data_IF_620339520119
#
_entry.id   IF_620339520119
#
_cell.length_a   1.000
_cell.length_b   1.000
_cell.length_c   1.000
_cell.angle_alpha   90.00
_cell.angle_beta   90.00
_cell.angle_gamma   90.00
#
_symmetry.space_group_name_H-M   'P 1'
#
loop_
_entity.id
_entity.type
_entity.pdbx_description
1 polymer ?
#
# COMPACT_ATOMS: atom_id res chain seq x y z
N UNK A 1 -7.32 -9.24 13.68
CA UNK A 1 -7.26 -8.21 12.15
C UNK A 1 -8.38 -9.18 10.96
N UNK A 2 -9.66 -8.29 10.42
CA UNK A 2 -10.15 -9.22 9.41
C UNK A 2 -9.36 -8.69 8.00
N UNK A 3 -8.72 -9.92 7.49
CA UNK A 3 -8.11 -9.63 5.96
C UNK A 3 -9.08 -9.46 4.85
N UNK A 4 -10.50 -9.15 5.25
CA UNK A 4 -11.74 -9.57 4.58
C UNK A 4 -12.13 -8.37 4.46
N UNK A 5 -11.83 -6.86 4.70
CA UNK A 5 -12.49 -5.81 4.96
C UNK A 5 -11.88 -4.96 4.04
N UNK A 6 -12.64 -4.01 4.01
CA UNK A 6 -11.96 -2.71 2.73
C UNK A 6 -11.64 -1.72 3.45
N UNK A 7 -10.17 -1.25 3.01
CA UNK A 7 -9.68 0.11 4.02
C UNK A 7 -9.60 0.99 3.00
N UNK A 8 -9.80 2.20 3.63
CA UNK A 8 -9.02 3.53 2.66
C UNK A 8 -8.43 4.27 3.74
N UNK A 9 -7.40 5.07 2.69
CA UNK A 9 -6.72 6.14 3.07
C UNK A 9 -6.46 7.51 2.12
N UNK A 10 -5.78 8.05 2.87
CA UNK A 10 -4.97 9.39 1.99
C UNK A 10 -3.62 9.18 1.43
N UNK A 11 -3.65 9.24 0.32
CA UNK A 11 -2.06 8.45 -0.41
C UNK A 11 -1.08 9.64 -0.23
N UNK A 12 -1.88 10.47 -0.52
CA UNK A 12 -0.70 12.16 -0.56
C UNK A 12 -0.41 12.84 0.38
N UNK A 13 0.29 13.87 0.65
CA UNK A 13 0.59 14.58 1.90
C UNK A 13 -0.99 15.77 2.22
N UNK A 14 -1.30 15.36 3.18
CA UNK A 14 -2.48 16.32 3.91
C UNK A 14 -2.39 17.86 3.59
N UNK A 15 -1.71 18.63 2.40
CA UNK A 15 -0.86 20.02 2.39
C UNK A 15 -1.66 20.64 1.14
N UNK A 16 -2.15 21.59 0.68
CA UNK A 16 -2.26 21.97 0.27
C UNK A 16 -1.97 22.50 -1.62
N UNK A 17 -1.79 21.26 -2.47
CA UNK A 17 -1.56 20.79 -3.64
C UNK A 17 -2.29 20.84 -4.78
N UNK A 18 -2.13 20.67 -5.92
CA UNK A 18 -2.84 20.30 -7.33
C UNK A 18 -3.85 19.18 -7.69
N UNK A 19 -3.02 18.07 -6.92
CA UNK A 19 -3.29 16.89 -6.67
C UNK A 19 -3.32 16.16 -5.29
N UNK A 20 -4.91 15.24 -4.64
CA UNK A 20 -4.74 14.41 -3.86
C UNK A 20 -5.29 13.25 -4.48
N UNK A 21 -4.89 11.86 -3.41
CA UNK A 21 -4.87 10.58 -3.71
C UNK A 21 -6.00 10.12 -2.69
N UNK A 22 -7.35 9.60 -2.85
CA UNK A 22 -7.34 8.39 -2.00
C UNK A 22 -7.54 7.20 -2.26
N UNK A 23 -6.88 6.18 -1.70
CA UNK A 23 -6.48 4.36 -2.10
C UNK A 23 -7.76 3.46 -1.57
N UNK A 24 -8.43 2.96 -1.52
CA UNK A 24 -9.37 2.06 -1.54
C UNK A 24 -8.52 0.58 -1.55
N UNK A 25 -8.32 -0.21 -0.59
CA UNK A 25 -7.96 -1.45 -1.19
C UNK A 25 -9.01 -2.47 -0.10
N UNK A 26 -9.38 -3.81 -1.24
CA UNK A 26 -10.43 -4.81 -0.66
C UNK A 26 -11.35 -5.13 -1.68
N UNK A 27 -12.14 -6.38 -1.57
CA UNK A 27 -13.18 -7.04 -1.98
C UNK A 27 -14.27 -6.17 -2.39
N UNK A 28 -14.73 -5.02 -1.76
CA UNK A 28 -15.88 -4.05 -2.46
C UNK A 28 -15.10 -2.60 -2.54
N UNK A 29 -14.15 -2.72 -2.64
CA UNK A 29 -13.53 -1.26 -2.66
C UNK A 29 -14.16 -0.97 -4.34
N UNK A 30 -14.35 -1.21 -5.36
CA UNK A 30 -14.82 -0.99 -6.55
C UNK A 30 -16.25 -0.54 -6.56
N UNK A 31 -17.26 -1.16 -5.67
CA UNK A 31 -18.97 -1.20 -5.80
C UNK A 31 -18.58 0.01 -4.87
N UNK A 32 -17.93 -0.24 -3.59
CA UNK A 32 -17.83 0.87 -2.44
C UNK A 32 -17.68 2.53 -3.48
N UNK A 33 -17.23 2.73 -3.76
CA UNK A 33 -16.41 4.02 -4.97
C UNK A 33 -17.56 4.23 -5.73
N UNK A 34 -17.70 3.16 -6.84
CA UNK A 34 -19.10 3.16 -7.41
C UNK A 34 -20.75 3.65 -7.24
N UNK A 35 -20.74 3.27 -5.98
CA UNK A 35 -21.42 3.97 -5.36
C UNK A 35 -22.01 6.07 -4.99
N UNK A 36 -20.22 6.71 -4.61
CA UNK A 36 -20.50 7.44 -4.75
C UNK A 36 -19.76 7.95 -6.12
N UNK A 37 -19.17 7.74 -6.94
CA UNK A 37 -18.90 8.11 -8.39
C UNK A 37 -19.49 8.03 -9.40
N UNK A 38 -20.04 8.91 -10.30
CA UNK A 38 -20.96 9.15 -11.33
C UNK A 38 -19.77 9.40 -12.68
N UNK A 39 -19.76 8.98 -13.61
CA UNK A 39 -19.00 9.19 -14.82
C UNK A 39 -20.42 9.46 -16.16
N UNK A 40 -19.92 9.88 -17.07
CA UNK A 40 -20.59 9.90 -18.58
C UNK A 40 -20.39 9.01 -19.20
N UNK A 41 -19.25 7.89 -19.32
CA UNK A 41 -18.57 7.12 -19.91
C UNK A 41 -19.59 5.78 -19.55
N UNK A 42 -18.70 5.50 -18.40
CA UNK A 42 -19.68 3.82 -18.07
C UNK A 42 -19.75 4.07 -16.57
N UNK A 43 -20.00 2.89 -16.11
CA UNK A 43 -20.20 2.58 -14.51
C UNK A 43 -18.99 2.21 -14.16
N UNK A 44 -18.08 2.23 -13.05
CA UNK A 44 -17.04 2.37 -12.51
C UNK A 44 -16.85 0.71 -12.73
N UNK A 45 -17.78 0.08 -12.08
CA UNK A 45 -17.74 -1.62 -12.42
C UNK A 45 -17.13 -2.06 -13.40
N UNK A 46 -17.62 -1.39 -14.79
CA UNK A 46 -17.63 -1.90 -16.08
C UNK A 46 -16.37 -0.99 -16.82
N UNK A 47 -15.32 -0.57 -15.91
CA UNK A 47 -14.45 0.20 -16.31
C UNK A 47 -13.17 -0.65 -16.44
N UNK A 48 -12.26 -0.74 -17.52
CA UNK A 48 -11.26 -1.53 -17.93
C UNK A 48 -9.96 -0.98 -16.70
N UNK A 49 -9.53 -2.38 -16.06
CA UNK A 49 -8.27 -2.39 -15.20
C UNK A 49 -7.06 -0.93 -15.93
N UNK A 50 -6.77 -0.60 -15.15
CA UNK A 50 -5.40 0.47 -15.62
C UNK A 50 -5.89 1.46 -16.35
N UNK A 51 -6.69 2.24 -16.25
CA UNK A 51 -7.62 3.18 -16.87
C UNK A 51 -7.98 4.28 -16.25
N UNK A 52 -8.02 5.78 -16.51
CA UNK A 52 -8.26 6.56 -16.10
C UNK A 52 -9.92 6.91 -16.18
N UNK A 53 -10.66 6.94 -15.32
CA UNK A 53 -12.01 7.06 -15.77
C UNK A 53 -12.30 8.82 -14.71
N UNK A 54 -13.03 9.56 -16.25
CA UNK A 54 -13.33 11.07 -15.38
C UNK A 54 -14.48 11.00 -15.32
N UNK A 55 -14.96 11.55 -13.81
CA UNK A 55 -16.05 11.59 -13.58
C UNK A 55 -16.19 12.53 -11.94
N UNK A 56 -17.50 12.41 -11.39
CA UNK A 56 -17.71 13.56 -10.05
C UNK A 56 -17.82 12.77 -8.91
N UNK A 57 -17.12 13.11 -7.55
CA UNK A 57 -17.87 12.57 -6.58
C UNK A 57 -18.98 12.90 -6.01
N UNK A 58 -20.12 12.40 -5.31
CA UNK A 58 -21.56 13.05 -5.08
C UNK A 58 -21.42 12.04 -3.58
N UNK A 59 -22.18 13.48 -2.70
CA UNK A 59 -22.70 12.90 -1.82
C UNK A 59 -24.02 13.67 -1.30
N UNK A 60 -24.87 12.62 -1.16
CA UNK A 60 -26.40 12.98 -1.08
C UNK A 60 -26.88 13.42 -2.61
N UNK A 61 -26.32 13.72 -4.01
CA UNK A 61 -26.89 13.97 -4.92
C UNK A 61 -26.06 15.52 -4.69
N UNK A 62 -25.41 16.21 -4.10
CA UNK A 62 -24.61 17.72 -3.93
C UNK A 62 -23.30 17.07 -4.98
N UNK A 63 -22.93 17.65 -5.25
CA UNK A 63 -21.30 17.61 -6.32
C UNK A 63 -20.53 18.08 -5.01
N UNK A 64 -19.28 17.11 -5.03
CA UNK A 64 -18.31 17.24 -3.96
C UNK A 64 -17.04 18.03 -4.41
N UNK A 65 -16.67 16.95 -5.55
CA UNK A 65 -15.41 16.94 -6.33
C UNK A 65 -15.22 16.38 -8.32
N UNK A 66 -15.14 16.69 -8.86
CA UNK A 66 -14.41 16.59 -10.23
C UNK A 66 -13.46 15.74 -10.13
N UNK A 67 -13.06 14.10 -10.61
CA UNK A 67 -12.29 13.87 -10.02
C UNK A 67 -11.82 12.76 -11.65
N UNK A 68 -10.98 11.79 -10.96
CA UNK A 68 -10.26 11.09 -12.03
C UNK A 68 -10.35 9.59 -11.10
N UNK A 69 -10.40 8.59 -11.59
CA UNK A 69 -10.79 7.18 -10.64
C UNK A 69 -10.01 6.28 -11.61
N UNK A 70 -9.25 5.71 -11.20
CA UNK A 70 -8.65 4.07 -11.59
C UNK A 70 -8.93 2.93 -10.71
N UNK A 71 -9.03 2.13 -11.13
CA UNK A 71 -9.46 0.84 -11.09
C UNK A 71 -8.34 -0.09 -11.30
N UNK A 72 -7.56 -1.08 -10.34
CA UNK A 72 -6.67 -2.03 -10.65
C UNK A 72 -7.14 -3.49 -9.83
N UNK A 73 -7.61 -4.11 -10.81
CA UNK A 73 -8.29 -5.28 -10.30
C UNK A 73 -7.30 -6.59 -9.70
N UNK A 74 -7.93 -7.02 -8.92
CA UNK A 74 -6.97 -8.40 -8.18
C UNK A 74 -6.56 -9.63 -9.46
N UNK A 75 -5.50 -10.03 -9.72
CA UNK A 75 -4.47 -9.99 -8.80
C UNK A 75 -3.46 -8.84 -8.83
N UNK A 76 -4.10 -8.09 -9.90
CA UNK A 76 -2.82 -7.46 -10.88
C UNK A 76 -2.92 -5.76 -9.62
N UNK A 77 -2.89 -5.52 -8.46
CA UNK A 77 -2.99 -4.36 -7.97
C UNK A 77 -1.74 -4.51 -6.99
N UNK A 78 -1.47 -3.28 -6.15
CA UNK A 78 -0.64 -3.26 -5.06
C UNK A 78 -0.87 -4.13 -3.65
N UNK A 79 -1.65 -4.01 -3.35
CA UNK A 79 -2.79 -5.45 -1.91
C UNK A 79 -3.19 -6.74 -2.75
N UNK A 80 -2.49 -7.26 -3.85
CA UNK A 80 -3.41 -8.39 -4.57
C UNK A 80 -4.97 -8.03 -4.69
N UNK A 81 -5.58 -6.97 -3.85
CA UNK A 81 -7.11 -7.32 -3.47
C UNK A 81 -7.43 -6.17 -4.87
N UNK A 82 -8.61 -5.78 -5.05
CA UNK A 82 -9.00 -5.01 -5.72
C UNK A 82 -8.80 -3.30 -5.29
N UNK A 83 -8.47 -2.54 -5.75
CA UNK A 83 -7.69 -1.37 -5.38
C UNK A 83 -8.20 -0.16 -6.40
N UNK A 84 -9.17 0.90 -5.76
CA UNK A 84 -9.53 2.05 -6.41
C UNK A 84 -8.67 3.21 -5.66
N UNK A 85 -8.07 3.76 -6.80
CA UNK A 85 -7.53 5.21 -6.63
C UNK A 85 -8.37 6.59 -7.03
N UNK A 86 -8.80 7.56 -6.16
CA UNK A 86 -9.67 8.54 -6.60
C UNK A 86 -8.37 9.85 -6.33
N UNK A 87 -8.40 10.12 -7.67
CA UNK A 87 -7.60 11.56 -7.64
C UNK A 87 -8.68 12.75 -8.06
N UNK A 88 -8.44 13.55 -6.96
CA UNK A 88 -9.13 14.82 -6.43
C UNK A 88 -8.19 15.96 -6.62
N UNK A 89 -8.44 17.06 -6.67
CA UNK A 89 -7.98 18.55 -6.10
C UNK A 89 -7.25 17.79 -4.76
N UNK A 90 -6.18 18.36 -4.52
CA UNK A 90 -5.28 18.34 -3.53
C UNK A 90 -5.49 19.30 -2.28
N UNK A 91 -7.05 19.65 -1.86
CA UNK A 91 -7.64 20.48 -1.15
C UNK A 91 -7.70 18.99 0.39
N UNK A 92 -6.48 19.95 1.60
CA UNK A 92 -6.70 19.06 2.52
C UNK A 92 -8.60 18.96 3.03
N UNK A 93 -9.28 20.18 2.61
CA UNK A 93 -10.98 19.77 3.44
C UNK A 93 -11.95 18.80 1.84
N UNK A 94 -10.95 18.75 0.50
CA UNK A 94 -11.36 17.99 -0.40
C UNK A 94 -11.18 16.57 -0.11
N UNK A 95 -10.04 16.07 0.35
CA UNK A 95 -9.56 14.79 0.54
C UNK A 95 -9.98 14.17 1.57
N UNK A 96 -10.31 15.11 2.26
CA UNK A 96 -10.90 14.37 3.95
C UNK A 96 -12.60 14.03 3.44
N UNK A 97 -13.23 15.08 3.21
CA UNK A 97 -14.57 14.94 2.56
C UNK A 97 -14.62 13.72 1.69
N UNK A 98 -13.79 13.37 0.97
CA UNK A 98 -14.11 12.29 0.09
C UNK A 98 -13.48 11.13 0.94
N UNK A 99 -12.76 10.80 2.05
CA UNK A 99 -12.54 9.33 2.63
C UNK A 99 -13.78 9.62 3.69
N UNK A 100 -13.94 10.46 4.17
CA UNK A 100 -15.54 10.40 5.11
C UNK A 100 -16.30 10.08 4.37
N UNK A 101 -16.91 9.97 2.81
CA UNK A 101 -17.26 9.14 2.20
C UNK A 101 -17.77 7.81 2.18
N UNK A 102 -16.22 7.57 1.50
CA UNK A 102 -15.57 6.58 1.83
C UNK A 102 -16.28 5.13 2.65
N UNK A 103 -15.70 6.14 3.86
CA UNK A 103 -15.42 5.31 4.98
C UNK A 103 -17.22 5.30 5.68
N UNK A 104 -18.42 6.39 5.41
CA UNK A 104 -19.40 6.06 5.82
C UNK A 104 -20.27 4.98 5.17
N UNK A 105 -19.67 4.72 3.86
CA UNK A 105 -20.40 3.33 2.98
C UNK A 105 -19.55 2.12 2.99
N UNK A 106 -18.54 1.82 4.34
CA UNK A 106 -18.12 0.44 4.77
C UNK A 106 -16.66 0.57 4.85
N UNK A 107 -16.10 1.40 4.45
CA UNK A 107 -14.82 0.85 3.84
C UNK A 107 -14.23 1.62 5.96
N UNK A 108 -12.94 1.08 6.15
CA UNK A 108 -12.46 1.32 7.38
C UNK A 108 -11.55 2.12 6.97
N UNK A 109 -10.72 3.00 8.17
CA UNK A 109 -9.72 3.64 8.27
C UNK A 109 -8.47 2.82 8.01
N UNK A 110 -7.45 2.66 7.57
CA UNK A 110 -6.66 2.05 7.27
C UNK A 110 -5.41 2.39 7.95
N UNK A 111 -5.07 1.57 8.96
CA UNK A 111 -3.72 1.77 9.55
C UNK A 111 -2.47 1.90 9.21
N UNK A 112 -1.56 3.01 10.02
CA UNK A 112 -0.15 3.24 9.23
C UNK A 112 0.06 1.62 8.71
N UNK A 113 1.01 1.86 7.21
CA UNK A 113 1.82 0.66 6.54
C UNK A 113 0.97 -0.92 6.16
N UNK A 114 -0.62 -0.27 6.57
CA UNK A 114 -1.55 -1.36 6.15
C UNK A 114 -1.59 -2.39 4.70
N UNK A 115 -1.75 -0.96 3.93
CA UNK A 115 -1.42 -1.55 2.22
C UNK A 115 -0.12 -2.47 2.20
N UNK A 116 0.75 -1.49 2.53
CA UNK A 116 2.43 -2.50 2.65
C UNK A 116 2.30 -3.90 2.81
N UNK A 117 1.34 -4.09 4.47
CA UNK A 117 0.90 -5.06 4.97
C UNK A 117 0.48 -6.11 4.24
N UNK A 118 -0.80 -6.01 3.98
CA UNK A 118 -1.38 -6.47 3.08
C UNK A 118 -0.77 -7.65 1.48
N UNK A 119 0.24 -6.26 0.92
CA UNK A 119 1.16 -7.20 0.15
C UNK A 119 1.77 -7.89 0.61
N UNK A 120 2.30 -7.91 1.78
CA UNK A 120 3.73 -8.75 2.67
C UNK A 120 2.66 -10.27 2.50
N UNK A 121 1.42 -9.93 3.15
CA UNK A 121 -0.01 -10.81 3.74
C UNK A 121 -0.20 -11.84 2.43
N UNK A 122 -0.24 -11.00 1.35
CA UNK A 122 -0.66 -11.71 0.52
C UNK A 122 0.60 -12.43 -0.84
N UNK A 123 1.80 -12.56 -0.39
CA UNK A 123 2.75 -12.96 -0.97
C UNK A 123 3.30 -12.00 -1.98
N UNK A 124 2.84 -10.75 -2.30
CA UNK A 124 3.20 -10.02 -3.42
C UNK A 124 4.76 -10.02 -3.15
N UNK A 125 5.14 -8.77 -2.14
CA UNK A 125 6.50 -8.66 -1.66
C UNK A 125 6.95 -9.23 -0.56
N UNK A 126 8.41 -9.62 -0.35
CA UNK A 126 8.66 -10.70 0.53
C UNK A 126 8.73 -9.35 2.07
N UNK A 127 9.54 -9.73 3.00
CA UNK A 127 9.49 -9.10 4.11
C UNK A 127 10.80 -7.76 4.37
N UNK A 128 11.45 -7.76 3.11
CA UNK A 128 12.81 -7.45 2.67
C UNK A 128 12.32 -5.97 2.01
N UNK A 129 11.60 -6.36 1.11
CA UNK A 129 10.67 -5.23 0.26
C UNK A 129 9.80 -4.67 0.71
N UNK A 130 9.23 -5.27 2.02
CA UNK A 130 8.13 -4.31 2.94
C UNK A 130 8.99 -3.63 3.06
N UNK A 131 9.97 -3.70 4.35
CA UNK A 131 11.11 -2.61 4.78
C UNK A 131 11.85 -1.72 3.84
N UNK A 132 12.07 -2.10 2.74
CA UNK A 132 12.37 -1.12 1.91
C UNK A 132 11.64 -0.40 1.26
N UNK A 133 10.29 -0.27 1.19
CA UNK A 133 9.32 0.65 0.88
C UNK A 133 9.23 1.72 1.78
N UNK A 134 9.32 1.48 3.12
CA UNK A 134 9.26 2.61 4.48
C UNK A 134 10.56 3.35 4.24
N UNK A 135 11.91 2.47 4.05
CA UNK A 135 12.68 3.52 4.10
C UNK A 135 13.08 4.30 2.70
N UNK A 136 12.80 3.81 2.04
CA UNK A 136 12.40 4.36 0.37
C UNK A 136 11.31 5.82 0.41
N UNK A 137 10.42 5.77 0.83
CA UNK A 137 9.71 7.22 1.03
C UNK A 137 10.43 8.07 1.91
N UNK A 138 11.08 7.61 3.10
CA UNK A 138 12.02 8.52 4.13
C UNK A 138 13.79 8.66 3.43
N UNK A 139 13.76 8.51 2.04
CA UNK A 139 15.15 8.64 1.37
C UNK A 139 15.44 10.07 1.41
N UNK A 140 16.58 10.51 2.02
CA UNK A 140 16.89 11.95 1.55
C UNK A 140 17.76 12.03 0.68
N UNK A 141 18.61 10.78 -0.14
CA UNK A 141 19.97 10.78 -1.13
C UNK A 141 19.89 10.18 -1.87
N UNK A 142 20.35 10.62 -3.01
CA UNK A 142 20.40 9.49 -4.06
C UNK A 142 20.95 8.05 -4.00
N UNK A 143 21.90 8.16 -3.12
CA UNK A 143 22.45 6.76 -2.96
C UNK A 143 21.91 5.96 -2.19
N UNK A 144 21.25 6.47 -1.37
CA UNK A 144 20.59 5.88 -0.58
C UNK A 144 19.23 5.18 -0.96
N UNK A 145 18.62 5.95 -1.82
CA UNK A 145 17.40 5.38 -2.79
C UNK A 145 17.55 4.53 -3.53
N UNK A 146 19.23 4.39 -4.69
CA UNK A 146 19.57 3.12 -5.54
C UNK A 146 19.22 1.88 -4.76
N UNK A 147 20.15 2.15 -3.53
CA UNK A 147 20.42 1.04 -2.78
C UNK A 147 19.04 0.60 -2.43
N UNK A 148 17.99 1.21 -1.53
CA UNK A 148 16.84 0.90 -1.50
C UNK A 148 15.87 0.13 -2.73
N UNK A 149 16.04 0.99 -4.25
CA UNK A 149 15.55 0.86 -5.05
C UNK A 149 15.72 -0.95 -5.33
N UNK A 150 16.95 -1.20 -5.57
CA UNK A 150 17.30 -2.69 -5.88
C UNK A 150 16.81 -4.20 -4.61
N UNK A 151 16.53 -3.55 -3.52
CA UNK A 151 16.06 -4.40 -2.32
C UNK A 151 14.71 -4.39 -2.75
N UNK A 152 14.29 -3.51 -2.84
CA UNK A 152 12.19 -3.51 -3.62
C UNK A 152 12.13 -4.18 -4.76
N UNK A 153 13.10 -4.27 -5.93
CA UNK A 153 13.07 -5.37 -6.83
C UNK A 153 13.51 -6.73 -6.03
N UNK A 154 14.05 -7.18 -5.19
CA UNK A 154 14.00 -8.77 -5.00
C UNK A 154 15.76 -8.95 -5.21
N UNK A 155 16.60 -7.78 -5.95
CA UNK A 155 17.68 -8.51 -6.04
C UNK A 155 18.44 -8.48 -5.12
N UNK A 156 18.39 -8.22 -4.08
CA UNK A 156 19.00 -7.83 -2.47
C UNK A 156 19.47 -9.24 -2.24
N UNK A 157 18.95 -10.14 -2.24
CA UNK A 157 19.02 -11.55 -1.88
C UNK A 157 20.33 -12.04 -2.87
N UNK A 158 20.16 -11.59 -4.19
CA UNK A 158 21.41 -12.13 -5.07
C UNK A 158 22.07 -11.09 -4.90
N UNK A 159 22.75 -9.90 -4.60
CA UNK A 159 23.54 -9.34 -4.19
C UNK A 159 24.39 -10.06 -3.03
N UNK A 160 23.34 -9.80 -2.36
CA UNK A 160 24.19 -10.61 -0.98
C UNK A 160 24.93 -11.95 -0.85
N UNK A 161 24.28 -13.04 -1.75
CA UNK A 161 24.94 -14.43 -1.84
C UNK A 161 26.09 -14.36 -2.26
N UNK A 162 26.46 -13.04 -3.17
CA UNK A 162 27.79 -12.95 -4.13
C UNK A 162 28.96 -11.77 -2.97
N UNK A 163 28.79 -11.78 -1.81
CA UNK A 163 29.56 -10.92 -1.18
C UNK A 163 29.91 -11.73 -0.05
N UNK A 164 31.32 -11.84 -0.03
CA UNK A 164 32.13 -12.44 0.64
C UNK A 164 32.51 -12.15 2.37
N UNK A 165 31.64 -10.91 2.69
CA UNK A 165 31.26 -10.52 3.93
C UNK A 165 30.32 -10.62 4.64
N UNK A 166 30.06 -11.85 5.63
CA UNK A 166 29.23 -12.20 6.03
C UNK A 166 28.50 -11.75 7.42
N UNK A 167 29.97 -10.82 8.01
CA UNK A 167 29.49 -9.79 9.47
C UNK A 167 28.71 -8.30 9.41
N UNK A 168 28.97 -8.23 8.29
CA UNK A 168 27.97 -6.62 7.94
C UNK A 168 26.51 -6.98 7.58
N UNK A 169 26.32 -8.12 7.15
CA UNK A 169 24.93 -8.75 7.52
C UNK A 169 24.53 -9.38 8.25
N UNK A 170 25.31 -9.74 9.15
CA UNK A 170 24.40 -9.66 10.72
C UNK A 170 24.29 -8.70 11.52
N UNK A 171 25.15 -7.82 11.32
CA UNK A 171 24.87 -6.44 12.01
C UNK A 171 23.63 -5.36 10.88
N UNK A 172 23.36 -5.69 10.01
CA UNK A 172 21.98 -5.07 9.18
C UNK A 172 20.82 -5.61 9.54
N UNK A 173 21.03 -7.25 9.99
CA UNK A 173 19.61 -7.95 10.34
C UNK A 173 19.51 -7.67 12.08
N UNK A 174 20.60 -7.37 12.63
CA UNK A 174 20.52 -7.16 14.68
C UNK A 174 19.72 -5.65 14.62
N UNK A 175 20.24 -4.72 13.17
CA UNK A 175 19.80 -2.94 13.48
C UNK A 175 18.36 -3.28 13.01
N UNK A 176 17.64 -3.88 11.66
CA UNK A 176 16.70 -4.28 11.76
C UNK A 176 16.16 -4.99 12.28
N UNK A 177 16.16 -6.07 13.22
CA UNK A 177 15.43 -6.75 14.62
C UNK A 177 14.81 -5.74 15.61
N UNK A 178 16.05 -4.68 15.94
CA UNK A 178 15.59 -3.68 17.00
C UNK A 178 14.95 -2.51 16.32
N UNK A 179 14.99 -2.31 15.16
CA UNK A 179 14.06 -0.96 14.51
C UNK A 179 12.30 -1.27 14.66
N UNK A 180 11.89 -2.67 14.87
CA UNK A 180 10.88 -3.05 14.57
C UNK A 180 9.49 -2.39 15.53
N UNK A 181 8.37 -2.06 15.58
CA UNK A 181 7.45 -1.83 15.67
C UNK A 181 6.93 -2.75 16.59
N UNK A 182 6.63 -3.21 18.26
CA UNK A 182 6.37 -4.25 19.03
C UNK A 182 5.40 -5.33 18.48
N UNK A 183 4.46 -4.35 17.69
CA UNK A 183 3.25 -4.95 16.94
C UNK A 183 3.55 -5.68 15.82
N UNK A 184 4.70 -5.90 15.19
CA UNK A 184 5.36 -6.18 14.32
C UNK A 184 5.91 -8.05 15.00
N UNK A 185 6.53 -7.56 15.91
CA UNK A 185 7.24 -8.51 16.71
C UNK A 185 6.13 -9.98 16.79
N UNK A 186 5.04 -9.15 17.56
CA UNK A 186 4.22 -10.52 18.04
C UNK A 186 3.19 -11.17 16.57
N UNK A 187 3.27 -10.64 15.23
CA UNK A 187 3.08 -11.99 14.62
C UNK A 187 4.09 -12.71 14.04
N UNK A 188 5.56 -12.35 14.14
CA UNK A 188 6.76 -13.02 14.35
C UNK A 188 6.79 -14.64 14.91
N UNK A 189 6.21 -14.47 16.41
CA UNK A 189 5.73 -14.87 17.10
C UNK A 189 5.12 -16.53 16.63
N UNK A 190 4.18 -16.30 15.90
CA UNK A 190 3.14 -17.40 15.39
C UNK A 190 3.56 -17.74 14.21
N UNK A 191 4.33 -16.86 13.34
CA UNK A 191 5.31 -17.74 12.20
C UNK A 191 6.79 -18.44 12.58
N UNK A 192 7.02 -19.48 12.98
CA UNK A 192 7.95 -20.21 13.83
C UNK A 192 9.09 -19.93 12.51
N UNK A 193 10.08 -19.00 12.69
CA UNK A 193 10.94 -18.78 12.20
C UNK A 193 12.14 -19.47 12.40
N UNK A 194 12.07 -19.79 14.32
CA UNK A 194 13.27 -20.79 14.36
C UNK A 194 13.45 -21.56 13.53
N UNK A 195 12.14 -22.30 13.17
CA UNK A 195 12.56 -24.11 12.31
C UNK A 195 13.55 -23.69 11.19
N UNK A 196 12.93 -22.28 10.20
CA UNK A 196 13.61 -21.61 9.34
C UNK A 196 15.48 -21.58 9.50
N UNK A 197 15.39 -21.27 10.53
CA UNK A 197 17.27 -20.29 10.68
C UNK A 197 18.10 -21.47 10.86
N UNK A 198 17.32 -22.39 12.10
CA UNK A 198 18.43 -23.81 12.02
C UNK A 198 18.60 -24.53 10.91
N UNK A 199 17.84 -24.44 9.86
CA UNK A 199 17.91 -25.20 8.93
C UNK A 199 18.96 -25.42 7.66
N UNK A 200 19.52 -23.64 7.85
CA UNK A 200 19.81 -22.98 6.61
C UNK A 200 21.61 -22.71 7.73
N UNK A 201 21.29 -22.78 8.97
CA UNK A 201 22.71 -22.96 9.77
C UNK A 201 23.92 -24.29 9.69
N UNK A 202 23.40 -25.56 9.48
CA UNK A 202 24.03 -26.44 8.90
C UNK A 202 24.54 -26.48 7.43
N UNK A 203 25.55 -25.72 7.73
CA UNK A 203 26.66 -25.86 6.68
C UNK A 203 27.74 -25.16 6.99
#
# INVERSE_FOLDING_TARGET
MLLDDTIAAIATPLQPSGLGVIRVSGKQAVSLVGHLFKSTTEKLEKAEAHKLVHGWIHDNGKLVDRVLVVVMRSPRSYTTEDVVEIQCHGSPFIMRRILDLVLRHGARLAETGEFTQRAFLHGRIDLTQAEAVLDLVHASSELGSALLFSSCRGNYLMQLKRSKNKWWLLHLLLKQALSFPKKMLSLFNVMNVSDKLDKHLQI
#
